data_IF_502596090672
#
_entry.id   IF_502596090672
#
_cell.length_a   1.000
_cell.length_b   1.000
_cell.length_c   1.000
_cell.angle_alpha   90.00
_cell.angle_beta   90.00
_cell.angle_gamma   90.00
#
_symmetry.space_group_name_H-M   'P 1'
#
loop_
_entity.id
_entity.type
_entity.pdbx_description
1 polymer ?
#
# COMPACT_ATOMS: atom_id res chain seq x y z
N UNK A 1 -13.31 -8.16 -5.11
CA UNK A 1 -12.52 -8.19 -3.75
C UNK A 1 -10.93 -8.25 -4.92
N UNK A 2 -10.64 -10.01 -5.27
CA UNK A 2 -9.43 -10.25 -6.22
C UNK A 2 -9.19 -10.04 -7.50
N UNK A 3 -10.19 -9.47 -8.22
CA UNK A 3 -10.26 -8.36 -9.08
C UNK A 3 -9.08 -7.41 -9.35
N UNK A 4 -9.89 -6.27 -8.48
CA UNK A 4 -8.78 -5.08 -8.12
C UNK A 4 -7.67 -5.17 -7.55
N UNK A 5 -7.42 -6.01 -7.11
CA UNK A 5 -6.01 -6.69 -6.22
C UNK A 5 -5.40 -7.05 -7.37
N UNK A 6 -5.67 -7.65 -8.29
CA UNK A 6 -4.72 -8.59 -9.41
C UNK A 6 -4.83 -7.05 -10.42
N UNK A 7 -5.80 -5.99 -10.42
CA UNK A 7 -5.52 -5.00 -11.44
C UNK A 7 -4.70 -3.77 -10.98
N UNK A 8 -4.22 -4.09 -9.93
CA UNK A 8 -3.21 -3.08 -9.23
C UNK A 8 -2.12 -3.42 -8.07
N UNK A 9 -1.85 -4.89 -8.19
CA UNK A 9 -0.81 -5.42 -7.67
C UNK A 9 0.03 -5.68 -9.18
N UNK A 10 0.32 -4.83 -9.66
CA UNK A 10 1.47 -4.99 -10.95
C UNK A 10 3.29 -5.57 -10.05
N UNK A 11 3.43 -6.65 -9.91
CA UNK A 11 4.86 -7.26 -9.23
C UNK A 11 5.29 -7.23 -10.44
N UNK A 12 6.32 -6.06 -10.38
CA UNK A 12 7.19 -5.52 -11.63
C UNK A 12 8.78 -6.24 -11.42
N UNK A 13 8.86 -6.76 -10.48
CA UNK A 13 10.73 -7.00 -10.53
C UNK A 13 9.99 -8.52 -9.64
N UNK A 14 10.74 -9.49 -9.78
CA UNK A 14 10.24 -10.83 -8.87
C UNK A 14 11.93 -10.82 -8.61
N UNK A 15 12.31 -10.56 -6.73
CA UNK A 15 13.14 -10.96 -6.19
C UNK A 15 14.03 -12.17 -5.74
N UNK A 16 13.15 -13.09 -6.09
CA UNK A 16 13.43 -14.63 -6.14
C UNK A 16 12.45 -15.51 -7.34
N UNK A 17 13.18 -16.06 -7.72
CA UNK A 17 12.48 -17.05 -9.08
C UNK A 17 12.21 -18.55 -8.51
N UNK A 18 12.49 -18.72 -7.43
CA UNK A 18 12.34 -19.84 -6.50
C UNK A 18 10.27 -19.68 -6.75
N UNK A 19 9.32 -20.75 -6.84
CA UNK A 19 7.99 -20.60 -6.40
C UNK A 19 7.78 -20.15 -5.38
N UNK A 20 8.25 -21.05 -4.64
CA UNK A 20 8.05 -20.35 -2.51
C UNK A 20 8.41 -18.75 -2.51
N UNK A 21 9.25 -18.37 -3.25
CA UNK A 21 9.53 -16.96 -3.56
C UNK A 21 9.28 -15.86 -4.04
N UNK A 22 8.27 -16.51 -5.35
CA UNK A 22 7.02 -15.80 -6.16
C UNK A 22 5.81 -16.25 -5.18
N UNK A 23 5.36 -17.11 -4.51
CA UNK A 23 3.93 -16.88 -3.74
C UNK A 23 4.38 -16.13 -2.51
N UNK A 24 5.40 -16.38 -1.45
CA UNK A 24 5.75 -15.17 -0.51
C UNK A 24 5.53 -13.77 -1.25
N UNK A 25 6.09 -13.37 -2.18
CA UNK A 25 5.38 -11.53 -2.78
C UNK A 25 5.00 -11.40 -3.56
N UNK A 26 3.54 -12.30 -3.81
CA UNK A 26 2.00 -12.56 -3.89
C UNK A 26 1.24 -11.99 -2.67
N UNK A 27 1.34 -13.02 -1.88
CA UNK A 27 1.30 -12.78 -0.36
C UNK A 27 1.53 -11.33 0.49
N UNK A 28 2.84 -10.84 0.15
CA UNK A 28 3.25 -9.50 0.89
C UNK A 28 2.52 -8.47 0.41
N UNK A 29 2.23 -8.63 -1.13
CA UNK A 29 1.76 -7.25 -1.71
C UNK A 29 0.38 -7.22 -1.24
N UNK A 30 -0.11 -8.91 -1.38
CA UNK A 30 -2.07 -8.69 -1.26
C UNK A 30 -1.80 -7.88 0.74
N UNK A 31 -1.18 -8.28 1.46
CA UNK A 31 -1.16 -7.41 2.79
C UNK A 31 -0.71 -6.25 2.69
N UNK A 32 0.14 -6.11 1.86
CA UNK A 32 0.30 -4.34 1.93
C UNK A 32 -1.26 -3.56 1.27
N UNK A 33 -1.99 -4.37 0.34
CA UNK A 33 -2.69 -3.86 0.23
C UNK A 33 -3.84 -3.71 0.84
N UNK A 34 -4.01 -4.49 1.77
CA UNK A 34 -5.33 -5.08 2.34
C UNK A 34 -4.69 -3.59 3.58
N UNK A 35 -3.54 -3.47 4.18
CA UNK A 35 -3.39 -2.84 5.27
C UNK A 35 -3.85 -0.84 4.81
N UNK A 36 -3.42 -0.73 3.67
CA UNK A 36 -3.31 0.47 2.80
C UNK A 36 -4.84 0.78 2.76
N UNK A 37 -6.07 -0.27 2.47
CA UNK A 37 -7.11 -0.27 2.40
C UNK A 37 -7.71 -0.07 3.60
N UNK A 38 -7.75 -0.17 4.58
CA UNK A 38 -7.75 -0.63 6.05
C UNK A 38 -7.75 1.26 6.23
N UNK A 39 -6.29 1.51 6.19
CA UNK A 39 -6.12 2.81 6.59
C UNK A 39 -6.92 4.05 6.05
N UNK A 40 -7.12 3.76 4.78
CA UNK A 40 -8.07 4.58 3.75
C UNK A 40 -9.27 4.40 4.20
N UNK A 41 -9.92 3.45 5.06
CA UNK A 41 -11.38 3.53 5.36
C UNK A 41 -11.32 4.48 6.92
N UNK A 42 -10.25 3.25 7.77
CA UNK A 42 -10.27 4.00 9.39
C UNK A 42 -9.93 5.45 9.18
N UNK A 43 -9.19 6.42 8.68
CA UNK A 43 -8.84 8.04 8.33
C UNK A 43 -9.62 8.56 7.48
N UNK A 44 -10.71 7.77 6.49
CA UNK A 44 -11.54 7.98 5.74
C UNK A 44 -11.12 9.11 5.01
N UNK A 45 -10.30 9.06 4.61
CA UNK A 45 -9.22 9.46 3.26
C UNK A 45 -9.80 9.62 1.77
N UNK A 46 -9.96 10.43 1.30
CA UNK A 46 -10.45 10.33 0.01
C UNK A 46 -9.91 10.36 -1.21
N UNK A 47 -8.05 10.14 -0.91
CA UNK A 47 -7.48 10.01 -1.68
C UNK A 47 -7.33 8.53 -1.87
N UNK A 48 -6.65 8.53 -3.65
CA UNK A 48 -6.45 7.20 -4.17
C UNK A 48 -5.33 6.33 -2.79
N UNK A 49 -6.04 5.06 -3.34
CA UNK A 49 -4.42 3.79 -2.57
C UNK A 49 -2.72 4.11 -2.96
N UNK A 50 -2.95 4.55 -4.13
CA UNK A 50 -1.47 4.68 -4.79
C UNK A 50 -1.03 6.21 -4.08
N UNK A 51 -1.95 7.05 -3.94
CA UNK A 51 -1.17 8.22 -3.09
C UNK A 51 -0.98 7.85 -1.52
N UNK A 52 -1.77 7.49 -1.32
CA UNK A 52 -1.71 6.87 0.81
C UNK A 52 -0.52 6.19 0.15
N UNK A 53 -0.33 5.21 -0.44
CA UNK A 53 0.84 4.30 -0.35
C UNK A 53 2.23 5.48 -0.36
N UNK A 54 2.28 5.95 -1.25
CA UNK A 54 3.24 6.90 -1.36
C UNK A 54 3.41 7.64 -0.63
N UNK A 55 2.55 8.41 0.18
CA UNK A 55 3.20 9.20 1.41
C UNK A 55 3.56 8.27 2.42
N UNK A 56 3.30 7.04 2.63
CA UNK A 56 3.62 6.35 3.04
C UNK A 56 4.97 5.78 3.40
N UNK A 57 5.51 5.53 2.18
CA UNK A 57 7.00 5.67 1.54
C UNK A 57 8.08 6.75 2.09
N UNK A 58 7.25 7.99 1.91
CA UNK A 58 7.96 9.58 2.00
C UNK A 58 7.73 9.52 3.52
N UNK A 59 6.76 9.18 4.27
CA UNK A 59 7.13 9.50 6.04
C UNK A 59 6.94 8.49 6.68
N UNK A 60 8.21 7.28 6.17
CA UNK A 60 8.08 5.90 6.88
C UNK A 60 9.04 6.10 8.17
N UNK A 61 9.53 7.28 8.03
CA UNK A 61 10.72 7.52 8.97
C UNK A 61 10.28 8.23 10.27
N UNK A 62 8.90 9.46 9.79
CA UNK A 62 8.57 10.36 10.33
C UNK A 62 7.56 10.08 11.78
N UNK A 63 7.17 10.59 12.46
CA UNK A 63 5.87 10.54 12.82
C UNK A 63 4.72 10.62 12.38
N UNK A 64 3.52 9.75 12.99
CA UNK A 64 2.06 9.97 12.18
C UNK A 64 1.14 11.10 11.72
N UNK A 65 1.69 11.93 12.96
CA UNK A 65 1.22 13.28 12.73
C UNK A 65 1.07 13.66 11.32
N UNK A 66 2.63 14.10 10.87
CA UNK A 66 3.02 14.71 9.73
C UNK A 66 2.18 13.73 8.49
N UNK A 67 1.99 12.40 8.44
CA UNK A 67 1.39 11.54 7.51
C UNK A 67 -0.05 11.98 7.77
N UNK A 68 -0.98 12.51 8.78
CA UNK A 68 -2.32 13.43 8.96
C UNK A 68 -2.40 14.55 7.92
N UNK A 69 -0.83 15.32 8.30
CA UNK A 69 -0.96 16.30 8.34
C UNK A 69 -0.77 16.77 6.44
N UNK A 70 -0.18 15.76 5.49
CA UNK A 70 -0.22 15.02 3.93
C UNK A 70 -1.50 15.38 3.77
N UNK A 71 -2.65 15.09 4.15
CA UNK A 71 -4.25 15.14 3.77
C UNK A 71 -4.99 16.06 4.51
N UNK A 72 -4.58 17.01 5.27
CA UNK A 72 -5.28 17.96 5.63
C UNK A 72 -5.93 18.80 4.10
N UNK A 73 -7.09 19.21 4.40
CA UNK A 73 -7.13 20.11 3.68
C UNK A 73 -6.63 21.44 3.85
N UNK A 74 -5.60 21.90 2.93
CA UNK A 74 -4.62 23.24 3.10
C UNK A 74 -5.54 24.76 3.01
#
# INVERSE_FOLDING_TARGET
FFKHIKQHLTIKTYYSQSEQGVENQVILAMIVYLLTLLMKLELRLKSSLFTILRQIRALQYEPFAYFKESFAPG
#
